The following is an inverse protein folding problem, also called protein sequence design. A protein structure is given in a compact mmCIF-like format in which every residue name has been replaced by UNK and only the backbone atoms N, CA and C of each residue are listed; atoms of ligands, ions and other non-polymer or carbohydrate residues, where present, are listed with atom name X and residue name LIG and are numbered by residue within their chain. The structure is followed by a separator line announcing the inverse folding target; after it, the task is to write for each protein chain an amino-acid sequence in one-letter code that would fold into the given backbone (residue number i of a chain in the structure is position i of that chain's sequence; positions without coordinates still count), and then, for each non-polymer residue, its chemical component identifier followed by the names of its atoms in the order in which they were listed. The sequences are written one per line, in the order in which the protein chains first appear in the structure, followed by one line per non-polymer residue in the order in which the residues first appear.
data_IF_576984051205
#
_entry.id   IF_576984051205
#
_cell.length_a   1.000
_cell.length_b   1.000
_cell.length_c   1.000
_cell.angle_alpha   90.00
_cell.angle_beta   90.00
_cell.angle_gamma   90.00
#
_symmetry.space_group_name_H-M   'P 1'
#
loop_
_entity.id
_entity.type
_entity.pdbx_description
1 polymer ?
#
# COMPACT_ATOMS: atom_id res chain seq x y z
N UNK A 1 16.40 5.85 -11.72
CA UNK A 1 15.34 5.15 -11.78
C UNK A 1 14.31 6.98 -12.02
N UNK A 2 13.54 6.39 -13.11
CA UNK A 2 12.66 7.93 -13.30
C UNK A 2 12.03 8.43 -11.93
N UNK A 3 11.67 9.51 -11.36
CA UNK A 3 10.71 10.08 -10.65
C UNK A 3 9.65 9.84 -11.08
N UNK A 4 8.61 9.43 -12.08
CA UNK A 4 7.35 8.60 -12.68
C UNK A 4 7.32 7.12 -11.84
N UNK A 5 8.76 6.50 -12.26
CA UNK A 5 8.60 4.60 -11.62
C UNK A 5 8.70 5.13 -10.06
N UNK A 6 9.56 6.67 -9.22
CA UNK A 6 9.04 5.96 -8.16
C UNK A 6 8.08 6.41 -7.60
N UNK A 7 7.60 7.43 -8.21
CA UNK A 7 6.37 7.82 -7.62
C UNK A 7 5.31 6.32 -7.38
N UNK A 8 5.28 5.98 -8.57
CA UNK A 8 4.02 4.53 -8.51
C UNK A 8 4.46 3.29 -7.97
N UNK A 9 6.39 3.38 -7.32
CA UNK A 9 6.73 2.43 -6.43
C UNK A 9 6.17 2.88 -5.24
N UNK A 10 6.09 4.14 -4.51
CA UNK A 10 5.59 4.75 -3.40
C UNK A 10 4.16 4.51 -3.72
N UNK A 11 3.51 4.73 -4.32
CA UNK A 11 1.63 4.74 -4.11
C UNK A 11 1.46 3.13 -3.87
N UNK A 12 2.32 2.12 -4.62
CA UNK A 12 1.97 0.83 -4.36
C UNK A 12 2.67 0.22 -2.79
N UNK A 13 3.67 0.39 -2.68
CA UNK A 13 4.19 0.02 -1.39
C UNK A 13 2.78 0.64 -0.40
N UNK A 14 2.69 1.98 -0.55
CA UNK A 14 1.93 2.56 0.64
C UNK A 14 0.54 1.91 0.66
N UNK A 15 0.06 1.33 -0.75
CA UNK A 15 -1.55 0.83 -0.40
C UNK A 15 -1.18 -0.66 -0.04
N UNK A 16 -0.24 -1.45 -0.66
CA UNK A 16 0.28 -2.62 -0.10
C UNK A 16 0.26 -2.72 1.83
N UNK A 17 0.80 -1.41 2.39
CA UNK A 17 1.36 -1.31 3.84
C UNK A 17 -0.51 -1.11 4.20
N UNK A 18 -1.18 -0.11 3.91
CA UNK A 18 -2.20 0.02 4.48
C UNK A 18 -3.11 -0.55 4.27
N UNK A 19 -3.09 -1.53 3.24
CA UNK A 19 -4.29 -3.21 3.31
C UNK A 19 -4.00 -3.89 4.34
N UNK A 20 -2.44 -3.81 4.70
CA UNK A 20 -1.80 -5.19 5.45
C UNK A 20 -2.27 -4.42 6.83
N UNK A 21 -2.40 -3.12 7.23
CA UNK A 21 -2.60 -2.91 8.48
C UNK A 21 -4.22 -2.98 8.59
N UNK A 22 -4.91 -2.47 7.68
CA UNK A 22 -6.74 -2.40 7.76
C UNK A 22 -6.90 -4.15 8.08
N UNK A 23 -6.65 -4.94 7.50
CA UNK A 23 -6.46 -5.95 7.52
C UNK A 23 -6.42 -6.76 8.95
N UNK A 24 -5.47 -6.27 9.73
CA UNK A 24 -4.85 -6.37 11.22
C UNK A 24 -5.71 -5.74 11.96
N UNK A 25 -6.63 -4.34 11.78
CA UNK A 25 -7.38 -3.84 12.48
C UNK A 25 -8.73 -4.41 12.73
N UNK A 26 -9.10 -4.41 11.18
CA UNK A 26 -10.55 -5.27 10.74
C UNK A 26 -10.65 -6.31 10.05
N UNK A 27 -10.12 -7.19 10.23
CA UNK A 27 -9.98 -8.60 9.77
C UNK A 27 -11.52 -9.24 8.79
N UNK A 28 -13.05 -8.45 10.09
CA UNK A 28 -13.87 -9.03 9.21
C UNK A 28 -14.27 -8.37 7.90
N UNK A 29 -13.72 -7.42 7.41
CA UNK A 29 -14.19 -6.86 6.66
C UNK A 29 -13.30 -6.91 5.26
N UNK A 30 -11.96 -7.15 5.39
CA UNK A 30 -11.13 -8.36 4.95
C UNK A 30 -11.33 -9.36 3.70
#
# INVERSE_FOLDING_TARGET
MNKKTRIVAIILVAVMTLSFLASMILPYIG
#
